data_IF_324001208658
#
_entry.id   IF_324001208658
#
_cell.length_a   1.000
_cell.length_b   1.000
_cell.length_c   1.000
_cell.angle_alpha   90.00
_cell.angle_beta   90.00
_cell.angle_gamma   90.00
#
_symmetry.space_group_name_H-M   'P 1'
#
loop_
_entity.id
_entity.type
_entity.pdbx_description
1 polymer ?
#
# COMPACT_ATOMS: atom_id res chain seq x y z
N UNK A 1 16.90 16.25 -22.09
CA UNK A 1 16.28 15.37 -22.78
C UNK A 1 15.78 14.37 -22.15
N UNK A 2 14.02 14.18 -22.29
CA UNK A 2 13.01 13.91 -21.76
C UNK A 2 13.66 12.58 -21.40
N UNK A 3 12.83 12.06 -20.62
CA UNK A 3 13.71 10.08 -19.99
C UNK A 3 12.37 9.35 -20.71
N UNK A 4 12.53 8.46 -21.56
CA UNK A 4 11.52 7.61 -22.43
C UNK A 4 10.48 7.00 -21.19
N UNK A 5 11.18 6.46 -20.47
CA UNK A 5 10.37 5.73 -19.32
C UNK A 5 9.42 6.38 -18.62
N UNK A 6 9.67 7.51 -18.36
CA UNK A 6 8.83 8.32 -17.56
C UNK A 6 7.52 8.86 -18.43
N UNK A 7 7.83 9.20 -19.69
CA UNK A 7 7.30 9.81 -20.99
C UNK A 7 6.20 8.72 -21.13
N UNK A 8 6.50 7.57 -21.26
CA UNK A 8 5.68 5.91 -21.37
C UNK A 8 4.70 6.07 -20.33
N UNK A 9 5.08 6.39 -18.59
CA UNK A 9 4.19 6.50 -17.37
C UNK A 9 3.15 7.21 -17.97
N UNK A 10 3.55 8.67 -17.92
CA UNK A 10 2.35 9.73 -18.44
C UNK A 10 1.61 9.34 -19.38
N UNK A 11 2.14 8.80 -20.61
CA UNK A 11 1.11 8.09 -21.84
C UNK A 11 0.11 7.21 -21.39
N UNK A 12 0.84 6.25 -19.98
CA UNK A 12 -0.48 5.08 -19.93
C UNK A 12 -1.61 6.00 -19.11
N UNK A 13 -1.30 6.62 -18.04
CA UNK A 13 -2.64 7.59 -17.69
C UNK A 13 -3.17 8.36 -18.43
N UNK A 14 -2.85 8.40 -19.71
CA UNK A 14 -3.66 9.14 -20.53
C UNK A 14 -4.95 8.54 -21.52
N UNK A 15 -5.01 7.06 -21.03
CA UNK A 15 -5.84 6.46 -21.29
C UNK A 15 -6.97 6.46 -20.14
N UNK A 16 -7.91 6.72 -20.61
CA UNK A 16 -9.41 7.38 -20.23
C UNK A 16 -9.80 5.45 -19.02
N UNK A 17 -9.55 4.62 -19.73
CA UNK A 17 -10.08 3.35 -19.41
C UNK A 17 -9.38 3.33 -17.72
N UNK A 18 -8.09 3.74 -17.51
CA UNK A 18 -7.58 3.84 -16.08
C UNK A 18 -8.47 4.49 -15.03
N UNK A 19 -8.64 5.74 -15.82
CA UNK A 19 -9.46 6.87 -15.12
C UNK A 19 -10.73 6.38 -14.90
N UNK A 20 -11.41 5.74 -15.73
CA UNK A 20 -12.46 4.84 -15.78
C UNK A 20 -12.39 3.75 -14.54
N UNK A 21 -11.64 2.94 -14.44
CA UNK A 21 -11.39 1.92 -13.20
C UNK A 21 -11.28 2.95 -12.16
N UNK A 22 -10.19 3.45 -11.95
CA UNK A 22 -10.12 4.77 -10.27
C UNK A 22 -11.30 5.04 -9.94
N UNK A 23 -12.20 6.05 -10.95
CA UNK A 23 -13.28 6.47 -10.82
C UNK A 23 -15.16 5.68 -10.45
N UNK A 24 -14.47 3.99 -10.57
CA UNK A 24 -15.67 3.11 -10.60
C UNK A 24 -15.36 2.76 -9.06
N UNK A 25 -14.26 3.18 -8.55
CA UNK A 25 -13.67 2.12 -7.38
C UNK A 25 -14.34 3.25 -6.24
N UNK A 26 -15.36 2.45 -5.81
CA UNK A 26 -16.15 3.48 -4.29
C UNK A 26 -15.47 3.37 -3.28
N UNK A 27 -14.63 2.33 -3.10
CA UNK A 27 -13.79 2.07 -1.63
C UNK A 27 -12.68 3.37 -1.94
N UNK A 28 -12.35 3.38 -2.71
CA UNK A 28 -11.19 4.82 -3.35
C UNK A 28 -11.71 5.89 -2.86
N UNK A 29 -12.85 6.11 -4.15
CA UNK A 29 -13.69 7.98 -4.01
C UNK A 29 -14.37 8.00 -2.78
N UNK A 30 -14.51 7.12 -2.11
CA UNK A 30 -15.54 7.23 -0.53
C UNK A 30 -14.20 8.22 0.31
N UNK A 31 -13.77 6.72 0.34
CA UNK A 31 -12.16 7.25 1.42
C UNK A 31 -11.53 8.62 1.02
N UNK A 32 -11.53 9.08 -0.04
CA UNK A 32 -10.48 10.11 -0.05
C UNK A 32 -11.61 11.50 0.09
N UNK A 33 -13.12 11.23 -0.38
CA UNK A 33 -14.26 12.20 -0.45
C UNK A 33 -14.57 12.29 1.50
N UNK A 34 -15.01 11.00 2.71
CA UNK A 34 -14.85 11.37 3.42
C UNK A 34 -13.65 11.76 3.99
N UNK A 35 -12.19 11.82 3.57
CA UNK A 35 -10.99 12.22 4.02
C UNK A 35 -10.63 13.83 4.06
N UNK A 36 -11.08 14.75 2.80
CA UNK A 36 -11.32 15.49 2.60
C UNK A 36 -12.52 16.23 3.36
N UNK A 37 -13.38 16.06 3.37
CA UNK A 37 -14.57 16.43 4.06
C UNK A 37 -14.89 16.25 5.59
N UNK A 38 -14.42 15.25 6.25
CA UNK A 38 -14.24 15.42 7.56
C UNK A 38 -13.01 16.44 8.04
N UNK A 39 -12.22 16.29 7.26
CA UNK A 39 -11.23 17.24 7.48
C UNK A 39 -11.38 19.25 7.06
N UNK A 40 -12.99 19.04 6.66
CA UNK A 40 -13.05 20.49 5.83
C UNK A 40 -12.72 21.97 6.78
N UNK A 41 -12.60 21.86 7.97
CA UNK A 41 -12.03 22.86 8.85
C UNK A 41 -10.60 23.35 8.55
N UNK A 42 -10.11 22.57 8.53
CA UNK A 42 -8.75 22.53 7.88
C UNK A 42 -8.33 22.82 6.22
N UNK A 43 -9.38 22.38 5.40
CA UNK A 43 -9.63 22.52 4.31
C UNK A 43 -10.03 24.22 3.74
N UNK A 44 -11.22 24.64 4.65
CA UNK A 44 -11.79 25.86 3.92
C UNK A 44 -10.98 26.82 4.45
N UNK A 45 -11.06 28.04 3.23
CA UNK A 45 -10.31 28.95 3.42
C UNK A 45 -8.84 28.99 2.84
N UNK A 46 -7.97 27.74 2.65
CA UNK A 46 -6.29 27.19 2.70
C UNK A 46 -6.46 26.74 1.47
N UNK A 47 -5.18 26.77 1.06
CA UNK A 47 -4.64 26.53 0.12
C UNK A 47 -3.93 25.44 -0.45
N UNK A 48 -4.59 24.52 -1.38
CA UNK A 48 -4.53 23.06 -1.55
C UNK A 48 -3.21 22.59 -2.77
N UNK A 49 -2.35 21.76 -2.99
CA UNK A 49 -1.86 20.76 -3.73
C UNK A 49 -2.53 19.94 -4.20
N UNK A 50 -2.99 19.34 -4.83
CA UNK A 50 -3.11 18.06 -5.55
C UNK A 50 -2.25 17.52 -6.92
N UNK A 51 -1.14 16.61 -6.00
CA UNK A 51 -0.53 15.98 -6.97
C UNK A 51 -0.38 14.84 -7.35
N UNK A 52 -0.52 14.75 -9.25
CA UNK A 52 -1.04 13.82 -10.19
C UNK A 52 -2.90 14.09 -10.08
N UNK A 53 -3.39 15.26 -10.74
CA UNK A 53 -4.47 16.08 -10.11
C UNK A 53 -5.45 14.58 -11.17
N UNK A 54 -4.94 13.93 -12.27
CA UNK A 54 -5.82 12.98 -13.23
C UNK A 54 -6.64 13.72 -13.93
N UNK A 55 -7.95 13.73 -13.81
CA UNK A 55 -9.09 13.96 -14.15
C UNK A 55 -9.76 14.62 -13.23
N UNK A 56 -8.82 15.47 -12.24
CA UNK A 56 -9.08 16.32 -11.21
C UNK A 56 -9.99 16.14 -9.88
N UNK A 57 -10.98 15.22 -9.72
CA UNK A 57 -11.69 14.88 -8.86
C UNK A 57 -11.74 15.31 -7.32
N UNK A 58 -9.75 15.03 -7.21
CA UNK A 58 -9.70 15.25 -5.73
C UNK A 58 -9.63 17.14 -5.47
N UNK A 59 -8.84 17.63 -6.55
CA UNK A 59 -8.94 19.21 -6.18
C UNK A 59 -10.45 19.89 -6.77
N UNK A 60 -11.36 18.60 -7.10
CA UNK A 60 -12.99 19.63 -6.96
C UNK A 60 -13.25 19.45 -5.63
N UNK A 61 -13.38 18.09 -4.95
CA UNK A 61 -13.44 17.83 -3.90
C UNK A 61 -13.19 18.97 -2.81
N UNK A 62 -11.69 19.03 -3.16
CA UNK A 62 -11.25 20.24 -2.27
C UNK A 62 -11.66 21.55 -2.14
N UNK A 63 -11.99 21.83 -3.28
CA UNK A 63 -12.90 23.05 -3.93
C UNK A 63 -14.27 23.29 -3.13
N UNK A 64 -14.47 22.45 -3.28
CA UNK A 64 -16.52 22.23 -2.85
C UNK A 64 -15.96 21.70 -1.29
N UNK A 65 -14.95 21.61 -0.41
CA UNK A 65 -14.95 21.39 1.01
C UNK A 65 -14.79 22.95 1.36
N UNK A 66 -14.32 24.04 0.14
CA UNK A 66 -14.20 25.16 0.82
C UNK A 66 -13.00 25.62 0.72
N UNK A 67 -12.02 25.27 0.06
CA UNK A 67 -10.61 26.07 -0.30
C UNK A 67 -10.57 27.01 -0.50
N UNK A 68 -9.83 27.75 -0.71
CA UNK A 68 -9.28 29.12 -0.91
C UNK A 68 -8.97 29.22 -2.31
N UNK A 69 -7.76 28.33 -2.83
CA UNK A 69 -7.22 27.77 -3.85
C UNK A 69 -6.67 26.48 -4.21
N UNK A 70 -6.63 26.06 -5.43
CA UNK A 70 -6.20 24.88 -5.48
C UNK A 70 -5.26 24.13 -6.54
N UNK A 71 -4.18 24.18 -6.60
CA UNK A 71 -3.11 23.39 -7.64
C UNK A 71 -3.58 22.20 -7.67
N UNK A 72 -3.78 21.83 -8.93
CA UNK A 72 -4.21 21.13 -9.43
C UNK A 72 -3.05 20.20 -10.81
N UNK A 73 -2.16 20.02 -9.85
CA UNK A 73 -0.97 19.48 -10.81
C UNK A 73 -0.58 18.65 -11.09
N UNK A 74 -0.95 18.09 -12.45
CA UNK A 74 -0.76 17.26 -13.29
C UNK A 74 0.26 17.00 -14.81
N UNK A 75 1.08 15.64 -15.05
CA UNK A 75 2.23 15.86 -15.77
C UNK A 75 1.79 14.95 -17.03
N UNK A 76 0.66 14.52 -16.81
CA UNK A 76 0.14 13.86 -18.52
C UNK A 76 -0.47 14.99 -19.29
N UNK A 77 0.10 15.62 -20.27
CA UNK A 77 -0.25 16.15 -21.20
C UNK A 77 -1.45 16.07 -22.03
N UNK A 78 -1.90 15.19 -22.17
CA UNK A 78 -3.06 14.33 -22.59
C UNK A 78 -4.49 14.72 -21.66
N UNK A 79 -4.06 14.77 -20.09
CA UNK A 79 -5.26 14.82 -19.30
C UNK A 79 -5.47 16.60 -19.30
N UNK A 80 -4.35 17.59 -19.77
CA UNK A 80 -5.08 18.51 -19.20
C UNK A 80 -6.36 19.45 -19.50
N UNK A 81 -6.63 19.06 -21.15
CA UNK A 81 -7.57 19.70 -21.62
C UNK A 81 -8.91 19.17 -20.60
N UNK A 82 -8.72 18.24 -19.97
CA UNK A 82 -9.69 17.38 -20.16
C UNK A 82 -10.19 17.76 -18.27
N UNK A 83 -9.13 17.75 -17.61
CA UNK A 83 -9.41 18.41 -16.28
C UNK A 83 -9.42 20.10 -16.39
N UNK A 84 -8.96 20.80 -17.19
CA UNK A 84 -9.83 22.08 -17.36
C UNK A 84 -11.00 21.63 -17.74
N UNK A 85 -11.73 21.11 -18.79
CA UNK A 85 -13.04 21.26 -18.79
C UNK A 85 -14.28 20.71 -17.93
N UNK A 86 -13.14 19.79 -16.75
CA UNK A 86 -13.97 19.20 -15.35
C UNK A 86 -14.34 20.55 -14.41
N UNK A 87 -13.04 21.20 -14.40
CA UNK A 87 -13.18 22.10 -13.39
C UNK A 87 -13.79 23.47 -13.81
N UNK A 88 -14.18 23.56 -15.10
CA UNK A 88 -15.08 24.60 -15.66
C UNK A 88 -16.61 23.65 -15.53
N UNK A 89 -16.46 22.59 -16.10
CA UNK A 89 -18.16 21.89 -15.62
C UNK A 89 -18.85 22.23 -14.51
N UNK A 90 -17.66 22.26 -13.24
CA UNK A 90 -17.99 22.24 -11.92
C UNK A 90 -17.70 23.25 -11.25
N UNK A 91 -18.18 24.78 -12.18
CA UNK A 91 -18.01 26.27 -11.49
C UNK A 91 -16.84 26.31 -10.66
N UNK A 92 -15.89 26.43 -10.60
CA UNK A 92 -14.80 26.19 -9.63
C UNK A 92 -13.22 27.10 -10.35
N UNK A 93 -13.74 27.36 -11.67
CA UNK A 93 -12.28 27.61 -12.71
C UNK A 93 -11.70 29.40 -11.91
N UNK A 94 -12.45 29.72 -10.72
CA UNK A 94 -11.56 31.06 -10.39
C UNK A 94 -11.06 30.08 -8.96
N UNK A 95 -11.13 29.23 -8.45
CA UNK A 95 -10.64 28.17 -7.75
C UNK A 95 -9.59 27.25 -7.31
N UNK A 96 -9.91 26.16 -8.60
CA UNK A 96 -8.56 25.59 -9.12
C UNK A 96 -7.62 26.26 -10.37
N UNK A 97 -6.57 25.78 -9.95
CA UNK A 97 -5.38 26.38 -11.00
C UNK A 97 -4.99 25.51 -11.52
N UNK A 98 -5.03 24.93 -12.73
CA UNK A 98 -4.59 23.68 -13.27
C UNK A 98 -2.87 23.94 -13.70
N UNK A 99 -2.02 23.37 -13.35
CA UNK A 99 -0.82 23.20 -13.90
C UNK A 99 -0.35 22.40 -14.64
N UNK A 100 0.54 22.56 -15.34
CA UNK A 100 1.01 20.81 -16.55
C UNK A 100 2.20 20.85 -16.05
N UNK A 101 2.89 19.81 -15.65
CA UNK A 101 4.16 19.66 -15.13
C UNK A 101 4.35 18.84 -14.17
N UNK A 102 5.58 18.27 -13.88
CA UNK A 102 5.87 17.84 -13.05
C UNK A 102 6.45 18.33 -11.45
N UNK A 103 5.63 17.85 -10.27
CA UNK A 103 5.82 18.16 -8.81
C UNK A 103 7.37 19.04 -8.70
N UNK A 104 7.83 18.24 -9.49
CA UNK A 104 9.82 18.21 -9.18
C UNK A 104 10.34 19.51 -9.82
N UNK A 105 9.41 20.34 -10.67
CA UNK A 105 10.09 21.12 -11.84
C UNK A 105 9.31 22.35 -11.79
N UNK A 106 8.01 22.29 -10.98
CA UNK A 106 6.88 23.25 -11.22
C UNK A 106 7.69 24.59 -10.09
N UNK A 107 6.81 25.54 -10.60
CA UNK A 107 6.59 26.46 -9.33
C UNK A 107 5.42 27.46 -8.91
N UNK A 108 4.90 27.57 -7.78
CA UNK A 108 3.97 28.00 -6.90
C UNK A 108 4.30 29.11 -6.52
N UNK A 109 3.48 30.57 -6.69
CA UNK A 109 3.76 31.39 -5.53
C UNK A 109 3.21 31.51 -3.92
N UNK A 110 2.31 31.18 -3.61
CA UNK A 110 2.04 30.39 -2.58
C UNK A 110 2.28 29.11 -1.54
N UNK A 111 2.33 29.36 -0.04
CA UNK A 111 3.08 28.13 0.47
C UNK A 111 1.30 27.07 0.25
N UNK A 112 1.53 25.71 0.67
CA UNK A 112 0.34 24.98 0.56
C UNK A 112 0.48 24.98 2.03
N UNK A 113 -1.18 24.79 2.60
CA UNK A 113 -1.51 24.48 4.05
C UNK A 113 -1.90 22.79 3.57
N UNK A 114 -2.81 22.11 2.97
CA UNK A 114 -2.89 20.90 2.15
C UNK A 114 -2.13 20.48 0.89
N UNK A 115 -1.66 19.16 1.38
CA UNK A 115 -1.43 18.16 0.12
C UNK A 115 -1.97 17.13 0.01
N UNK A 116 -2.47 16.88 -0.59
CA UNK A 116 -3.33 15.55 -1.08
C UNK A 116 -2.94 15.26 -2.94
N UNK A 117 -2.51 13.57 -2.65
CA UNK A 117 -2.75 13.07 -3.81
C UNK A 117 -3.20 11.70 -3.39
N UNK A 118 -3.08 11.06 -4.74
CA UNK A 118 -3.49 9.41 -4.72
C UNK A 118 -2.07 9.08 -5.63
N UNK A 119 -1.71 8.57 -5.21
CA UNK A 119 0.09 8.07 -5.05
C UNK A 119 0.21 6.67 -5.33
N UNK A 120 -0.71 5.84 -4.65
CA UNK A 120 -0.60 4.39 -4.44
C UNK A 120 -0.61 3.17 -5.49
N UNK A 121 0.61 2.92 -5.83
CA UNK A 121 0.62 1.53 -6.83
C UNK A 121 0.39 0.40 -6.29
N UNK A 122 0.57 -0.95 -6.97
CA UNK A 122 0.24 -1.84 -6.80
C UNK A 122 1.22 -2.42 -5.66
N UNK A 123 1.25 -3.17 -4.66
CA UNK A 123 2.07 -3.52 -3.23
C UNK A 123 2.49 -1.97 -2.21
N UNK A 124 1.87 -0.82 -2.94
CA UNK A 124 2.14 0.89 -2.63
C UNK A 124 2.86 1.15 -3.30
N UNK A 125 4.40 0.83 -3.60
CA UNK A 125 5.20 1.93 -4.45
C UNK A 125 5.38 1.67 -5.66
N UNK A 126 4.78 0.59 -6.34
CA UNK A 126 5.01 0.51 -7.98
C UNK A 126 4.84 1.66 -8.26
N UNK A 127 5.76 2.30 -9.27
CA UNK A 127 5.66 3.19 -10.23
C UNK A 127 5.96 4.49 -9.08
N UNK A 128 6.74 4.62 -8.27
CA UNK A 128 7.57 5.37 -7.62
C UNK A 128 7.05 6.75 -7.10
N UNK A 129 5.86 7.27 -7.58
CA UNK A 129 5.03 8.27 -7.34
C UNK A 129 5.49 9.18 -5.78
N UNK A 130 5.34 8.27 -4.66
CA UNK A 130 5.68 8.60 -3.39
C UNK A 130 7.22 9.55 -3.27
N UNK A 131 7.99 9.35 -4.47
CA UNK A 131 8.90 10.07 -4.60
C UNK A 131 8.77 11.81 -4.53
N UNK A 132 7.55 12.02 -5.14
CA UNK A 132 6.81 12.95 -5.84
C UNK A 132 6.25 13.62 -4.70
N UNK A 133 5.25 12.91 -3.94
CA UNK A 133 4.99 13.44 -2.45
C UNK A 133 6.03 13.86 -1.17
N UNK A 134 7.26 13.69 -1.56
CA UNK A 134 8.10 13.88 -1.08
C UNK A 134 8.85 15.04 -1.43
N UNK A 135 9.18 15.05 -2.77
CA UNK A 135 9.68 16.58 -3.22
C UNK A 135 8.61 17.64 -2.90
N UNK A 136 6.85 17.34 -3.01
CA UNK A 136 6.11 18.60 -3.16
C UNK A 136 5.94 18.95 -1.46
N UNK A 137 6.69 18.59 -1.00
CA UNK A 137 6.95 19.10 1.13
C UNK A 137 7.58 20.26 0.84
N UNK A 138 8.04 21.18 -0.30
CA UNK A 138 8.83 21.27 -0.20
C UNK A 138 7.75 23.35 -0.10
N UNK A 139 6.75 22.48 -0.65
CA UNK A 139 5.90 23.85 -0.90
C UNK A 139 4.98 23.70 0.58
N UNK A 140 5.41 22.98 1.51
CA UNK A 140 4.23 23.26 2.54
C UNK A 140 4.99 24.13 3.58
N UNK A 141 3.45 24.61 4.39
CA UNK A 141 3.55 25.41 5.34
C UNK A 141 4.30 24.73 6.11
N UNK A 142 4.34 25.45 7.71
CA UNK A 142 4.41 24.91 8.86
C UNK A 142 2.72 24.50 9.79
N UNK A 143 2.79 23.29 10.20
CA UNK A 143 1.06 22.25 10.30
C UNK A 143 0.42 22.08 9.22
N UNK A 144 0.87 21.89 8.33
CA UNK A 144 0.09 21.26 6.84
C UNK A 144 -0.76 20.01 7.05
N UNK A 145 -1.73 20.04 6.36
CA UNK A 145 -2.04 18.94 6.04
C UNK A 145 -2.05 18.11 5.09
N UNK A 146 -1.55 16.45 5.60
CA UNK A 146 -1.20 15.66 4.30
C UNK A 146 -2.36 14.34 4.48
N UNK A 147 -2.70 14.21 2.77
CA UNK A 147 -3.72 13.59 2.80
C UNK A 147 -3.29 12.02 1.47
N UNK A 148 -3.25 10.90 1.89
CA UNK A 148 -3.05 10.32 3.22
C UNK A 148 -1.55 11.06 4.12
N UNK A 149 -1.79 10.27 5.61
CA UNK A 149 -0.40 11.09 6.34
C UNK A 149 0.58 9.60 6.46
N UNK A 150 -0.04 8.89 6.39
CA UNK A 150 0.67 7.33 6.42
C UNK A 150 0.33 6.16 5.89
N UNK A 151 1.15 5.51 5.38
CA UNK A 151 0.49 4.15 4.63
C UNK A 151 1.95 3.01 5.52
N UNK A 152 1.23 1.90 5.19
CA UNK A 152 1.13 0.53 5.81
C UNK A 152 1.66 -0.39 4.51
N UNK A 153 2.51 -1.14 4.59
CA UNK A 153 2.09 -2.59 3.69
C UNK A 153 2.57 -3.73 4.31
N UNK A 154 1.46 -4.32 4.27
CA UNK A 154 1.37 -6.16 5.00
C UNK A 154 1.46 -6.89 4.30
N UNK A 155 1.96 -7.86 5.23
CA UNK A 155 2.01 -9.55 4.18
C UNK A 155 1.54 -10.69 5.22
N UNK A 156 0.59 -11.37 4.49
CA UNK A 156 0.39 -13.18 5.01
C UNK A 156 0.87 -14.22 4.14
N UNK A 157 1.13 -15.68 4.49
CA UNK A 157 1.08 -16.20 3.97
C UNK A 157 -0.08 -16.93 3.23
N UNK A 158 -0.89 -17.27 2.06
CA UNK A 158 -1.42 -17.78 1.58
C UNK A 158 -1.83 -18.62 0.64
N UNK A 159 -2.77 -19.24 0.38
CA UNK A 159 -2.67 -19.89 -0.21
C UNK A 159 -4.19 -20.05 -1.54
N UNK A 160 -3.70 -20.34 -2.73
CA UNK A 160 -3.90 -19.98 -4.32
C UNK A 160 -4.15 -20.80 -5.22
N UNK A 161 -4.92 -21.51 -5.38
CA UNK A 161 -4.97 -22.73 -6.06
C UNK A 161 -5.20 -22.19 -7.71
N UNK A 162 -6.17 -21.26 -7.33
CA UNK A 162 -6.75 -20.60 -8.95
C UNK A 162 -5.71 -20.50 -9.69
N UNK A 163 -4.42 -19.77 -9.12
CA UNK A 163 -2.96 -19.88 -9.87
C UNK A 163 -2.36 -21.30 -10.18
N UNK A 164 -2.66 -22.09 -9.55
CA UNK A 164 -1.46 -23.17 -9.28
C UNK A 164 -2.20 -24.32 -9.68
N UNK A 165 -3.05 -25.04 -8.53
CA UNK A 165 -3.32 -26.18 -8.76
C UNK A 165 -4.48 -26.98 -9.24
N UNK A 166 -5.69 -25.55 -9.04
CA UNK A 166 -6.93 -25.71 -9.30
C UNK A 166 -6.98 -26.47 -10.94
N UNK A 167 -5.71 -26.11 -12.01
CA UNK A 167 -5.85 -26.73 -13.45
C UNK A 167 -5.18 -27.79 -13.74
N UNK A 168 -4.46 -28.46 -12.35
CA UNK A 168 -3.45 -29.68 -12.76
C UNK A 168 -3.86 -31.09 -12.64
N UNK A 169 -5.50 -31.35 -12.65
CA UNK A 169 -6.38 -31.94 -13.37
C UNK A 169 -7.28 -31.51 -13.91
N UNK A 170 -7.83 -31.70 -15.25
CA UNK A 170 -8.53 -31.23 -16.46
C UNK A 170 -9.75 -32.56 -16.82
N UNK A 171 -10.70 -32.88 -16.32
CA UNK A 171 -11.62 -33.96 -17.14
C UNK A 171 -10.83 -35.08 -17.01
N UNK A 172 -10.18 -35.55 -15.92
CA UNK A 172 -9.17 -36.96 -15.82
C UNK A 172 -7.64 -37.00 -16.82
N UNK A 173 -7.57 -35.54 -16.79
CA UNK A 173 -6.10 -35.65 -17.65
C UNK A 173 -5.08 -35.17 -16.70
N UNK A 174 -4.18 -35.46 -16.43
CA UNK A 174 -2.94 -35.14 -15.53
C UNK A 174 -2.36 -34.24 -16.92
N UNK A 175 -2.29 -33.12 -15.80
CA UNK A 175 -1.37 -31.44 -16.96
C UNK A 175 -0.77 -31.08 -15.60
N UNK A 176 0.31 -31.66 -15.14
CA UNK A 176 1.38 -31.10 -13.94
C UNK A 176 2.40 -31.16 -14.87
N UNK A 177 2.76 -31.66 -15.85
CA UNK A 177 3.65 -30.91 -16.73
C UNK A 177 3.44 -29.58 -16.78
N UNK A 178 2.35 -29.38 -17.64
CA UNK A 178 2.19 -27.79 -17.95
C UNK A 178 1.85 -26.67 -16.77
N UNK A 179 1.69 -27.35 -15.33
CA UNK A 179 1.89 -26.69 -14.49
C UNK A 179 2.94 -26.26 -13.64
N UNK A 180 3.63 -27.23 -13.85
CA UNK A 180 5.05 -27.08 -13.54
C UNK A 180 5.95 -26.43 -14.54
N UNK A 181 5.77 -26.02 -15.56
CA UNK A 181 6.16 -25.49 -16.08
C UNK A 181 5.78 -23.84 -16.14
N UNK A 182 4.19 -23.70 -16.27
CA UNK A 182 3.92 -22.29 -15.91
C UNK A 182 4.05 -21.48 -14.10
N UNK A 183 4.19 -22.57 -13.19
CA UNK A 183 4.76 -22.40 -12.00
C UNK A 183 6.03 -21.66 -11.94
N UNK A 184 7.11 -22.52 -12.86
CA UNK A 184 8.52 -21.26 -12.73
C UNK A 184 8.25 -20.66 -13.46
N UNK A 185 7.41 -20.07 -14.41
CA UNK A 185 7.68 -18.51 -14.82
C UNK A 185 6.79 -17.96 -13.69
N UNK A 186 5.49 -18.14 -13.40
CA UNK A 186 4.87 -17.43 -12.43
C UNK A 186 6.16 -17.08 -11.63
N UNK A 187 6.61 -17.65 -10.51
CA UNK A 187 7.44 -17.38 -9.78
C UNK A 187 8.57 -16.41 -10.00
N UNK A 188 8.81 -16.04 -11.29
CA UNK A 188 9.84 -14.94 -11.81
C UNK A 188 8.47 -13.51 -11.67
N UNK A 189 7.36 -13.72 -11.69
CA UNK A 189 6.44 -12.26 -11.79
C UNK A 189 6.13 -12.17 -10.72
N UNK A 190 5.23 -10.80 -10.03
CA UNK A 190 4.20 -10.42 -9.26
C UNK A 190 3.00 -10.31 -10.01
N UNK A 191 2.02 -10.97 -9.14
CA UNK A 191 0.53 -11.34 -9.54
C UNK A 191 -0.45 -10.77 -8.56
N UNK A 192 -1.34 -9.98 -9.60
CA UNK A 192 -2.14 -9.27 -9.09
C UNK A 192 -3.59 -9.94 -9.33
N UNK A 193 -4.01 -9.98 -7.68
CA UNK A 193 -5.05 -10.83 -7.52
C UNK A 193 -6.19 -10.45 -6.05
N UNK A 194 -7.48 -10.76 -6.77
CA UNK A 194 -8.27 -10.72 -5.53
C UNK A 194 -8.06 -11.98 -4.55
N UNK A 195 -7.89 -12.00 -3.63
CA UNK A 195 -7.89 -12.62 -2.44
C UNK A 195 -8.76 -12.29 -1.17
N UNK A 196 -9.49 -13.49 -1.11
CA UNK A 196 -10.38 -13.45 0.15
C UNK A 196 -9.53 -13.79 1.20
N UNK A 197 -10.04 -13.13 2.52
CA UNK A 197 -9.41 -13.34 3.86
C UNK A 197 -9.36 -14.74 4.26
N UNK A 198 -10.39 -16.00 3.88
CA UNK A 198 -10.40 -17.35 3.59
C UNK A 198 -8.89 -18.24 3.39
N UNK A 199 -8.08 -17.43 2.15
CA UNK A 199 -7.03 -18.05 1.51
C UNK A 199 -5.78 -17.70 2.27
N UNK A 200 -6.27 -17.04 3.00
CA UNK A 200 -4.93 -16.36 4.26
C UNK A 200 -4.49 -17.41 5.13
N UNK A 201 -3.26 -18.27 5.11
CA UNK A 201 -2.43 -18.83 6.18
C UNK A 201 -2.04 -18.91 7.00
N UNK A 202 -1.85 -17.75 7.44
CA UNK A 202 -1.40 -17.12 8.41
C UNK A 202 -2.02 -15.59 9.02
N UNK A 203 -1.38 -15.13 9.71
CA UNK A 203 -2.29 -13.88 10.20
C UNK A 203 -1.24 -12.78 9.76
N UNK A 204 -1.84 -11.44 9.48
CA UNK A 204 -0.72 -10.48 8.81
C UNK A 204 0.18 -10.08 9.92
N UNK A 205 1.28 -9.42 8.64
CA UNK A 205 2.20 -8.65 9.57
C UNK A 205 2.49 -7.52 8.73
N UNK A 206 2.87 -6.02 9.70
CA UNK A 206 2.97 -5.43 9.18
C UNK A 206 4.70 -4.95 8.36
N UNK A 207 4.80 -4.87 7.02
CA UNK A 207 5.89 -5.18 6.78
C UNK A 207 7.26 -4.15 6.64
N UNK A 208 6.60 -2.69 6.25
CA UNK A 208 6.92 -1.19 6.32
C UNK A 208 5.76 -0.64 6.35
N UNK A 209 6.21 1.17 7.26
CA UNK A 209 5.33 1.89 7.20
C UNK A 209 6.33 3.01 7.26
N UNK A 210 5.48 3.82 6.07
CA UNK A 210 5.92 5.55 6.15
C UNK A 210 4.65 6.32 6.68
N UNK A 211 5.44 7.33 7.28
CA UNK A 211 5.05 8.78 7.82
C UNK A 211 5.04 9.48 6.93
N UNK A 212 4.46 9.86 6.10
CA UNK A 212 4.02 10.74 4.66
C UNK A 212 4.12 12.56 5.33
N UNK A 213 4.63 12.70 6.46
CA UNK A 213 5.36 14.24 7.10
C UNK A 213 7.31 13.83 6.88
N UNK A 214 7.67 12.80 7.21
CA UNK A 214 9.28 12.55 7.86
C UNK A 214 9.69 11.64 7.04
N UNK A 215 9.26 10.49 6.33
CA UNK A 215 9.99 9.72 5.79
C UNK A 215 10.66 10.52 4.41
N UNK A 216 12.04 10.12 4.62
CA UNK A 216 13.45 10.31 3.64
C UNK A 216 13.35 9.49 2.38
N UNK A 217 14.35 10.10 0.87
CA UNK A 217 13.92 9.44 -0.14
C UNK A 217 14.98 8.23 0.22
N UNK A 218 16.04 7.78 1.02
CA UNK A 218 16.72 7.04 1.21
C UNK A 218 15.49 5.80 2.00
N UNK A 219 14.68 5.86 2.75
CA UNK A 219 13.71 5.30 3.65
C UNK A 219 12.56 4.01 2.37
N UNK A 220 12.77 4.52 1.05
CA UNK A 220 11.96 4.06 -0.10
C UNK A 220 13.32 3.23 -0.57
N UNK A 221 14.44 3.46 -0.90
CA UNK A 221 15.31 2.69 -1.99
C UNK A 221 15.20 1.50 -1.83
N UNK A 222 15.24 0.42 -0.42
CA UNK A 222 14.95 -0.68 -0.04
C UNK A 222 14.92 -0.66 1.53
N UNK A 223 13.35 -1.90 1.17
CA UNK A 223 13.08 -2.43 2.63
C UNK A 223 13.45 -3.92 2.53
N UNK A 224 13.73 -4.23 3.81
CA UNK A 224 13.93 -5.72 4.38
C UNK A 224 12.94 -5.97 5.32
N UNK A 225 12.45 -7.17 5.61
CA UNK A 225 11.61 -7.99 6.94
C UNK A 225 12.32 -9.37 6.71
N UNK A 226 12.73 -9.47 7.54
CA UNK A 226 12.94 -10.94 7.89
C UNK A 226 12.26 -11.43 9.42
N UNK A 227 11.45 -12.47 9.20
CA UNK A 227 10.28 -12.86 9.50
C UNK A 227 9.97 -13.97 9.94
N UNK A 228 9.56 -14.59 11.13
CA UNK A 228 8.82 -16.05 11.40
C UNK A 228 6.90 -15.78 11.33
N UNK A 229 6.27 -16.50 9.72
CA UNK A 229 5.06 -15.98 10.00
C UNK A 229 4.39 -17.72 10.46
N UNK A 230 3.74 -18.29 11.41
CA UNK A 230 2.92 -19.09 11.78
C UNK A 230 1.98 -19.72 10.96
N UNK A 231 1.55 -20.79 10.97
CA UNK A 231 0.15 -21.19 9.96
C UNK A 231 -0.89 -20.81 11.35
N UNK A 232 -2.04 -20.34 10.35
CA UNK A 232 -3.27 -20.54 11.31
C UNK A 232 -4.66 -21.45 10.76
N UNK A 233 -3.96 -22.24 9.95
CA UNK A 233 -4.70 -23.08 9.22
C UNK A 233 -3.80 -24.37 8.45
N UNK A 234 -4.69 -25.43 8.48
CA UNK A 234 -3.93 -26.75 7.50
C UNK A 234 -4.24 -26.58 6.23
N UNK A 235 -3.29 -27.01 5.50
CA UNK A 235 -3.47 -26.39 3.84
C UNK A 235 -1.84 -26.59 3.24
N UNK A 236 -2.46 -25.76 1.77
CA UNK A 236 -1.14 -25.78 1.07
C UNK A 236 -1.11 -24.15 1.67
N UNK A 237 0.37 -23.73 1.68
CA UNK A 237 0.91 -22.28 1.53
C UNK A 237 1.58 -22.22 -0.08
N UNK A 238 1.12 -21.07 -0.64
CA UNK A 238 1.32 -21.51 -2.18
C UNK A 238 2.39 -19.90 -2.15
N UNK A 239 2.53 -19.34 -1.35
CA UNK A 239 3.15 -17.59 -1.39
C UNK A 239 2.90 -17.33 -0.15
N UNK A 240 3.26 -15.66 -0.69
CA UNK A 240 2.75 -14.68 0.61
C UNK A 240 2.02 -14.08 -0.92
N UNK A 241 1.16 -13.00 0.21
CA UNK A 241 -0.09 -11.83 -0.08
C UNK A 241 0.42 -10.47 0.78
N UNK A 242 0.85 -9.55 -0.30
CA UNK A 242 0.73 -7.97 -0.28
C UNK A 242 0.07 -7.76 -0.11
N UNK A 243 -0.52 -6.62 0.12
CA UNK A 243 -1.51 -5.91 0.61
C UNK A 243 -0.61 -4.04 1.46
N UNK A 244 -1.70 -2.90 1.37
CA UNK A 244 -1.10 -2.14 1.75
C UNK A 244 -2.46 -1.09 2.57
N UNK A 245 -2.30 -0.69 3.69
CA UNK A 245 -3.48 0.72 4.40
C UNK A 245 -3.13 1.92 3.94
N UNK A 246 -3.60 2.94 4.12
CA UNK A 246 -3.10 4.50 3.82
C UNK A 246 -3.80 4.78 5.04
N UNK A 247 -3.46 5.77 5.27
CA UNK A 247 -4.61 6.23 6.99
C UNK A 247 -4.60 7.89 6.55
N UNK A 248 -5.90 8.50 6.69
CA UNK A 248 -5.67 9.88 6.78
C UNK A 248 -6.96 10.52 7.96
N UNK A 249 -6.19 11.78 8.75
CA UNK A 249 -6.64 11.96 9.69
C UNK A 249 -8.38 11.75 10.15
N UNK A 250 -9.00 11.53 11.28
CA UNK A 250 -10.16 11.39 12.02
C UNK A 250 -10.28 9.94 11.41
N UNK A 251 -9.40 9.33 12.16
CA UNK A 251 -9.33 7.70 12.15
C UNK A 251 -9.92 7.19 10.18
N UNK A 252 -10.07 7.51 9.30
CA UNK A 252 -10.33 7.34 7.80
C UNK A 252 -9.33 6.48 7.21
N UNK A 253 -9.41 4.87 6.72
CA UNK A 253 -8.43 4.01 6.27
C UNK A 253 -8.78 3.49 4.96
N UNK A 254 -8.06 4.14 3.96
CA UNK A 254 -8.23 3.28 2.91
C UNK A 254 -7.64 2.20 2.81
N UNK A 255 -7.98 0.86 2.49
CA UNK A 255 -7.49 -0.33 2.88
C UNK A 255 -7.58 -1.36 1.86
N UNK A 256 -6.40 -1.48 1.07
CA UNK A 256 -6.57 -2.79 -0.05
C UNK A 256 -6.62 -4.37 0.59
N UNK A 257 -6.93 -4.61 1.82
CA UNK A 257 -6.83 -5.97 2.82
C UNK A 257 -7.65 -6.96 2.02
N UNK A 258 -7.61 -8.45 2.17
CA UNK A 258 -8.12 -9.25 2.00
C UNK A 258 -9.27 -9.20 2.95
N UNK A 259 -9.09 -8.30 3.90
CA UNK A 259 -10.66 -8.57 5.22
C UNK A 259 -11.82 -7.19 4.30
N UNK A 260 -11.09 -6.32 3.96
CA UNK A 260 -11.92 -5.14 3.70
C UNK A 260 -12.84 -5.56 2.34
N UNK A 261 -13.49 -4.27 1.83
CA UNK A 261 -13.87 -4.44 0.00
C UNK A 261 -12.83 -4.61 -0.65
N UNK A 262 -13.25 -5.12 -1.82
CA UNK A 262 -12.13 -5.03 -3.00
C UNK A 262 -12.17 -4.01 -3.73
N UNK A 263 -10.86 -3.16 -4.37
CA UNK A 263 -10.80 -1.68 -4.49
C UNK A 263 -9.73 -3.00 -5.69
N UNK A 264 -9.58 -1.82 -7.16
CA UNK A 264 -9.08 -1.71 -8.03
C UNK A 264 -7.48 -2.14 -8.03
N UNK A 265 -7.03 -1.95 -7.02
CA UNK A 265 -5.66 -2.72 -6.40
C UNK A 265 -5.09 -3.77 -6.69
N UNK A 266 -6.18 -4.89 -6.12
CA UNK A 266 -6.38 -6.30 -5.32
C UNK A 266 -5.15 -6.13 -4.33
N UNK A 267 -4.52 -7.32 -4.98
CA UNK A 267 -3.71 -7.86 -3.88
C UNK A 267 -2.33 -8.28 -4.80
N UNK A 268 -0.80 -8.05 -4.27
CA UNK A 268 0.10 -8.37 -4.96
C UNK A 268 0.74 -10.11 -4.54
N UNK A 269 0.21 -10.98 -4.87
CA UNK A 269 1.08 -12.38 -4.84
C UNK A 269 2.36 -12.19 -5.67
N UNK A 270 3.22 -13.05 -4.65
CA UNK A 270 4.51 -13.53 -5.00
C UNK A 270 4.76 -15.09 -4.62
N UNK A 271 4.33 -16.05 -5.22
CA UNK A 271 4.78 -17.66 -5.09
C UNK A 271 6.17 -18.25 -4.62
N UNK A 272 5.90 -19.18 -3.73
CA UNK A 272 6.90 -20.15 -3.37
C UNK A 272 7.22 -20.67 -4.53
N UNK A 273 8.44 -20.99 -5.17
CA UNK A 273 8.86 -22.30 -6.28
C UNK A 273 8.47 -23.68 -6.14
N UNK A 274 8.15 -23.83 -4.55
CA UNK A 274 7.18 -24.61 -4.58
C UNK A 274 6.48 -24.96 -3.61
N UNK A 275 5.07 -25.06 -3.10
CA UNK A 275 3.93 -25.16 -2.41
C UNK A 275 4.88 -25.78 -0.99
N UNK A 276 4.52 -25.50 -0.15
CA UNK A 276 4.26 -26.04 1.10
C UNK A 276 3.26 -26.78 1.80
N UNK A 277 3.25 -27.62 1.96
CA UNK A 277 1.95 -28.70 2.58
C UNK A 277 2.37 -28.46 4.21
N UNK A 278 1.30 -27.66 5.06
CA UNK A 278 1.30 -26.91 6.84
C UNK A 278 0.36 -27.86 7.40
N UNK A 279 0.14 -28.29 8.42
CA UNK A 279 -0.36 -27.98 9.09
C UNK A 279 -1.05 -26.77 9.85
N UNK A 280 -1.81 -26.12 11.00
CA UNK A 280 -1.57 -25.56 11.79
C UNK A 280 -0.91 -25.34 13.20
N UNK A 281 0.38 -24.09 13.34
CA UNK A 281 1.06 -23.94 14.18
C UNK A 281 2.41 -24.08 13.27
N UNK A 282 2.31 -23.93 11.77
CA UNK A 282 4.01 -24.69 11.45
C UNK A 282 4.71 -23.14 11.22
N UNK A 283 5.36 -22.98 11.42
CA UNK A 283 6.44 -21.72 11.47
C UNK A 283 7.06 -21.79 10.16
N UNK A 284 7.10 -20.83 9.38
CA UNK A 284 7.80 -20.55 8.26
C UNK A 284 8.23 -19.16 8.53
N UNK A 285 9.55 -18.84 7.92
CA UNK A 285 10.64 -18.00 8.27
C UNK A 285 10.91 -17.43 6.42
N UNK A 286 10.58 -16.37 6.53
CA UNK A 286 10.97 -15.76 5.34
C UNK A 286 11.52 -14.29 5.31
N UNK A 287 12.05 -13.99 4.27
CA UNK A 287 12.82 -12.86 3.94
C UNK A 287 12.23 -12.12 2.50
N UNK A 288 11.49 -10.94 3.23
CA UNK A 288 11.07 -10.55 1.70
C UNK A 288 11.99 -8.83 1.41
N UNK A 289 12.37 -8.74 0.56
CA UNK A 289 13.15 -6.99 -0.24
C UNK A 289 12.17 -6.81 -1.11
N UNK A 290 12.31 -5.19 -0.72
CA UNK A 290 11.52 -4.51 -1.75
C UNK A 290 12.87 -3.28 -2.44
N UNK A 291 13.16 -3.47 -3.26
CA UNK A 291 14.32 -2.30 -3.78
C UNK A 291 14.00 -1.92 -5.28
N UNK A 292 13.98 -0.49 -5.03
CA UNK A 292 14.32 0.71 -6.24
C UNK A 292 15.32 0.30 -6.96
N UNK A 293 15.12 -0.52 -8.03
CA UNK A 293 16.01 -1.02 -9.21
C UNK A 293 15.68 0.43 -10.36
N UNK A 294 15.15 1.16 -10.44
CA UNK A 294 15.21 2.08 -11.12
C UNK A 294 14.19 3.31 -11.40
N UNK A 295 14.04 4.19 -11.87
CA UNK A 295 12.83 5.68 -11.23
C UNK A 295 11.74 5.01 -10.96
N UNK A 296 11.15 4.16 -11.59
CA UNK A 296 9.66 3.66 -11.15
C UNK A 296 9.63 2.07 -10.93
N UNK A 297 10.58 1.28 -11.21
CA UNK A 297 10.24 0.10 -11.19
C UNK A 297 11.15 -0.34 -9.94
N UNK A 298 10.42 -1.84 -9.23
CA UNK A 298 10.87 -2.26 -7.96
C UNK A 298 10.98 -4.13 -8.09
N UNK A 299 12.22 -3.89 -7.66
CA UNK A 299 12.33 -5.74 -8.06
C UNK A 299 12.11 -6.27 -6.35
N UNK A 300 11.32 -7.14 -6.33
CA UNK A 300 10.73 -8.25 -5.01
C UNK A 300 11.54 -9.15 -5.39
N UNK A 301 12.38 -9.63 -3.88
CA UNK A 301 12.87 -10.61 -3.44
C UNK A 301 12.32 -11.25 -2.78
N UNK A 302 12.14 -12.53 -2.36
CA UNK A 302 11.67 -13.32 -1.73
C UNK A 302 12.24 -14.76 -1.41
N UNK A 303 12.98 -15.04 -0.08
CA UNK A 303 13.91 -16.02 0.38
C UNK A 303 12.82 -16.82 1.56
N UNK A 304 12.75 -18.18 1.57
CA UNK A 304 12.56 -18.88 2.68
C UNK A 304 13.56 -19.23 3.61
N UNK A 305 13.31 -19.42 4.65
CA UNK A 305 14.78 -19.50 5.52
C UNK A 305 13.97 -20.84 6.63
N UNK A 306 14.92 -21.33 6.96
CA UNK A 306 14.67 -22.47 8.24
C UNK A 306 13.99 -21.70 9.34
N UNK A 307 12.62 -22.07 9.98
CA UNK A 307 12.56 -21.19 11.41
C UNK A 307 13.23 -21.60 12.30
N UNK A 308 13.88 -22.87 12.59
CA UNK A 308 14.61 -23.25 13.60
C UNK A 308 15.73 -22.29 14.27
N UNK A 309 15.95 -21.54 13.07
CA UNK A 309 17.58 -20.41 13.00
C UNK A 309 16.90 -19.30 13.41
N UNK A 310 15.69 -19.12 13.37
CA UNK A 310 15.51 -17.56 13.46
C UNK A 310 14.62 -17.07 14.96
N UNK A 311 14.63 -15.97 14.92
CA UNK A 311 13.70 -15.06 16.12
C UNK A 311 12.02 -15.38 15.77
N UNK A 312 11.83 -15.77 17.13
CA UNK A 312 9.97 -15.74 16.58
C UNK A 312 9.49 -14.77 17.54
N UNK A 313 8.52 -13.95 17.16
CA UNK A 313 7.85 -12.81 17.95
C UNK A 313 7.03 -13.70 19.31
N UNK A 314 7.26 -12.80 20.39
CA UNK A 314 7.05 -13.79 21.76
C UNK A 314 5.46 -12.94 22.09
N UNK A 315 4.55 -13.20 21.98
CA UNK A 315 3.99 -14.67 21.87
C UNK A 315 3.81 -14.99 20.96
N UNK A 316 4.56 -16.52 20.74
CA UNK A 316 4.67 -17.07 19.53
C UNK A 316 3.81 -18.51 19.68
N UNK A 317 2.60 -18.54 18.76
CA UNK A 317 1.70 -19.46 17.93
C UNK A 317 2.14 -20.79 17.99
N UNK A 318 3.38 -21.11 16.99
CA UNK A 318 3.90 -22.24 17.01
C UNK A 318 4.13 -23.35 17.65
N UNK A 319 4.69 -24.80 16.95
CA UNK A 319 4.77 -25.78 18.39
C UNK A 319 6.11 -25.81 18.28
N UNK A 320 6.97 -25.39 18.08
CA UNK A 320 8.24 -25.51 18.54
C UNK A 320 8.86 -25.11 19.97
N UNK A 321 9.40 -25.97 20.91
CA UNK A 321 9.79 -26.00 21.93
C UNK A 321 10.42 -24.84 22.57
N UNK A 322 11.11 -24.24 21.88
CA UNK A 322 12.13 -22.75 22.26
C UNK A 322 10.70 -22.22 22.26
N UNK A 323 9.85 -21.81 21.98
CA UNK A 323 7.94 -20.95 21.53
C UNK A 323 7.71 -21.15 22.89
N UNK A 324 7.36 -22.60 23.10
CA UNK A 324 6.54 -22.85 24.16
C UNK A 324 6.85 -22.16 25.78
N UNK A 325 8.54 -22.64 25.76
CA UNK A 325 8.66 -22.47 26.70
C UNK A 325 9.30 -21.01 26.79
N UNK A 326 9.29 -19.90 26.02
CA UNK A 326 9.33 -18.27 25.97
C UNK A 326 8.04 -17.97 26.53
N UNK A 327 6.65 -18.56 26.18
CA UNK A 327 5.58 -17.97 26.06
C UNK A 327 5.40 -18.66 27.36
N UNK A 328 5.07 -19.72 28.37
CA UNK A 328 5.34 -20.13 29.19
C UNK A 328 5.81 -18.80 30.73
N UNK A 329 7.23 -18.48 30.16
CA UNK A 329 7.92 -17.62 30.83
C UNK A 329 7.33 -16.30 30.59
N UNK A 330 7.13 -15.59 29.60
CA UNK A 330 6.11 -14.29 28.97
C UNK A 330 5.05 -14.47 30.42
N UNK A 331 4.20 -15.44 29.82
CA UNK A 331 3.06 -15.61 30.42
C UNK A 331 3.26 -15.53 32.28
N UNK A 332 4.56 -15.66 32.71
CA UNK A 332 4.14 -15.83 34.50
C UNK A 332 4.81 -14.60 34.68
N UNK A 333 5.94 -13.49 33.75
CA UNK A 333 6.07 -12.68 34.31
C UNK A 333 5.05 -11.24 34.32
N UNK A 334 4.31 -11.62 33.04
CA UNK A 334 3.05 -10.46 32.90
C UNK A 334 1.93 -10.42 33.97
N UNK A 335 1.63 -11.76 34.96
CA UNK A 335 1.13 -12.23 35.49
C UNK A 335 1.93 -11.05 37.36
N UNK A 336 3.04 -11.32 37.57
CA UNK A 336 3.48 -10.77 37.93
C UNK A 336 3.40 -9.36 38.36
N UNK A 337 4.07 -8.83 36.76
CA UNK A 337 3.95 -7.04 37.07
C UNK A 337 2.68 -7.15 37.72
N UNK A 338 1.61 -7.70 36.79
CA UNK A 338 0.18 -6.97 37.42
C UNK A 338 -0.08 -7.37 39.17
N UNK A 339 0.63 -7.87 39.71
CA UNK A 339 0.29 -8.63 41.21
C UNK A 339 1.27 -7.27 42.16
N UNK A 340 2.19 -6.15 41.56
CA UNK A 340 2.62 -5.48 42.36
C UNK A 340 1.72 -4.25 42.62
N UNK A 341 1.87 -3.87 44.06
CA UNK A 341 0.64 -2.94 44.16
C UNK A 341 1.21 -1.26 44.13
N UNK A 342 0.95 -0.24 43.67
CA UNK A 342 1.16 1.14 43.49
C UNK A 342 2.18 1.33 44.56
N UNK A 343 3.02 2.15 44.70
CA UNK A 343 4.26 2.39 45.81
C UNK A 343 3.48 3.56 46.26
N UNK A 344 3.30 3.74 47.73
CA UNK A 344 2.99 4.34 48.91
C UNK A 344 3.19 6.24 48.31
N UNK A 345 2.72 6.88 48.27
CA UNK A 345 3.41 8.44 47.81
C UNK A 345 3.75 8.47 49.03
N UNK A 346 4.98 9.27 48.56
CA UNK A 346 6.42 9.75 49.11
C UNK A 346 5.56 11.09 50.15
N UNK A 347 5.22 10.95 50.94
CA UNK A 347 5.01 12.65 52.45
C UNK A 347 6.35 13.35 51.97
#
# INVERSE_FOLDING_TARGET
MEDPELNAYFDAYGDLSVHKTMLTDKVRIDAYYEAIFRNRDRIKDKIVMDVGAGTGILSIFCAKAGAKKVYAVEACHKLIPLLQDVVKANAVENIVEVIYGEVETIEVQDNVDVLVSEWMGHYLLHESMIESLINARRFLSSNSLILPHKATIYVALCDLPQLTSQWTEVRQVNLEAVTGVYRKAATCFPHLEHISYEALMSLPKPFCAFDLETVSPEAIESNVMRTVMVTNKTGTVEGICIWWDVEFPSNIVLSTSPFSMETHWKQTVILFPKPLLVTCGIPIAIELTITKTNQRVFTLSLMVHDAEGEVHDIPCSCYMDKCQVANAYFMKTSVQIKEEPPSPPSE
#
